data_IF_838712787727
#
_entry.id   IF_838712787727
#
_cell.length_a   1.000
_cell.length_b   1.000
_cell.length_c   1.000
_cell.angle_alpha   90.00
_cell.angle_beta   90.00
_cell.angle_gamma   90.00
#
_symmetry.space_group_name_H-M   'P 1'
#
loop_
_entity.id
_entity.type
_entity.pdbx_description
1 polymer ?
#
# COMPACT_ATOMS: atom_id res chain seq x y z
N UNK A 1 22.78 -20.16 0.48
CA UNK A 1 22.04 -18.78 0.91
C UNK A 1 20.77 -18.41 -0.04
N UNK A 2 19.75 -18.45 0.34
CA UNK A 2 18.38 -18.64 -0.44
C UNK A 2 18.50 -17.32 -0.86
N UNK A 3 18.53 -17.29 -2.74
CA UNK A 3 18.84 -16.22 -3.55
C UNK A 3 16.99 -15.73 -3.68
N UNK A 4 16.82 -14.44 -3.32
CA UNK A 4 15.59 -14.13 -3.70
C UNK A 4 15.30 -13.37 -4.75
N UNK A 5 14.21 -13.70 -5.81
CA UNK A 5 14.15 -12.68 -7.00
C UNK A 5 14.01 -11.49 -7.22
N UNK A 6 12.89 -11.16 -6.22
CA UNK A 6 12.51 -9.67 -6.00
C UNK A 6 13.70 -8.61 -6.07
N UNK A 7 13.04 -7.56 -6.65
CA UNK A 7 14.12 -6.37 -6.13
C UNK A 7 12.71 -5.04 -6.62
N UNK A 8 13.43 -3.96 -5.80
CA UNK A 8 12.62 -2.66 -6.24
C UNK A 8 13.61 -1.85 -7.35
N UNK A 9 12.82 -1.32 -7.98
CA UNK A 9 13.99 -0.81 -9.04
C UNK A 9 13.08 0.85 -9.69
N UNK A 10 13.96 1.89 -9.77
CA UNK A 10 13.19 3.48 -10.49
C UNK A 10 13.67 3.64 -11.95
N UNK A 11 12.56 4.22 -12.44
CA UNK A 11 13.07 4.77 -13.73
C UNK A 11 12.88 6.56 -13.50
N UNK A 12 13.96 6.49 -14.48
CA UNK A 12 14.78 8.14 -14.36
C UNK A 12 14.58 8.65 -15.93
N UNK A 13 14.31 10.56 -15.82
CA UNK A 13 14.24 11.19 -16.95
C UNK A 13 15.67 12.01 -17.05
N UNK A 14 16.03 11.34 -17.69
CA UNK A 14 17.79 11.95 -18.28
C UNK A 14 17.67 13.15 -19.19
N UNK A 15 16.46 13.56 -19.56
CA UNK A 15 16.11 14.60 -20.15
C UNK A 15 16.64 16.27 -19.03
N UNK A 16 15.65 16.08 -17.68
CA UNK A 16 16.27 16.81 -16.34
C UNK A 16 17.69 16.98 -16.02
N UNK A 17 18.38 17.85 -15.72
CA UNK A 17 19.46 17.52 -14.57
C UNK A 17 19.39 18.39 -13.14
N UNK A 18 19.32 17.68 -12.34
CA UNK A 18 19.93 16.19 -12.16
C UNK A 18 18.28 14.93 -12.72
N UNK A 19 18.78 13.84 -13.33
CA UNK A 19 17.99 13.21 -14.13
C UNK A 19 16.94 12.52 -12.59
N UNK A 20 15.72 12.63 -13.08
CA UNK A 20 14.57 12.78 -12.29
C UNK A 20 13.95 11.38 -12.58
N UNK A 21 13.32 10.89 -10.67
CA UNK A 21 12.69 9.52 -10.94
C UNK A 21 11.03 10.43 -11.16
N UNK A 22 10.49 9.17 -12.22
CA UNK A 22 9.13 9.45 -12.89
C UNK A 22 8.24 8.17 -12.45
N UNK A 23 8.96 6.73 -12.03
CA UNK A 23 8.52 5.78 -11.96
C UNK A 23 9.31 5.19 -10.85
N UNK A 24 8.61 3.79 -9.64
CA UNK A 24 8.83 2.83 -9.11
C UNK A 24 7.76 1.77 -9.18
N UNK A 25 8.85 0.65 -9.43
CA UNK A 25 8.20 -0.17 -9.57
C UNK A 25 8.91 -1.87 -9.31
N UNK A 26 8.41 -2.93 -8.28
CA UNK A 26 8.96 -4.32 -8.28
C UNK A 26 9.20 -5.58 -9.42
N UNK A 27 9.92 -5.78 -9.26
CA UNK A 27 10.65 -6.88 -10.18
C UNK A 27 11.01 -8.30 -9.96
N UNK A 28 11.22 -9.21 -10.95
CA UNK A 28 12.02 -10.30 -10.62
C UNK A 28 12.57 -10.49 -12.58
N UNK A 29 13.77 -11.07 -12.18
CA UNK A 29 14.49 -11.61 -13.63
C UNK A 29 14.69 -9.83 -14.52
N UNK A 30 14.91 -9.99 -15.46
CA UNK A 30 15.17 -8.59 -16.22
C UNK A 30 13.60 -8.02 -16.15
N UNK A 31 12.60 -7.94 -15.83
CA UNK A 31 11.84 -7.06 -16.05
C UNK A 31 12.13 -5.91 -15.64
N UNK A 32 12.92 -5.12 -14.84
CA UNK A 32 13.18 -4.05 -15.10
C UNK A 32 13.19 -3.13 -16.34
N UNK A 33 14.26 -4.28 -17.53
CA UNK A 33 14.82 -3.71 -18.43
C UNK A 33 14.10 -4.41 -19.72
N UNK A 34 12.99 -5.17 -19.77
CA UNK A 34 12.18 -5.44 -20.72
C UNK A 34 10.86 -4.78 -20.76
N UNK A 35 11.21 -3.52 -19.77
CA UNK A 35 9.33 -2.60 -19.89
C UNK A 35 10.18 -1.59 -21.34
N UNK A 36 11.11 -1.79 -21.67
CA UNK A 36 11.46 -1.26 -23.33
C UNK A 36 10.65 -1.27 -24.26
N UNK A 37 9.97 -2.73 -24.19
CA UNK A 37 9.86 -3.63 -25.59
C UNK A 37 7.82 -3.59 -25.85
N UNK A 38 7.20 -3.11 -24.57
CA UNK A 38 5.76 -3.24 -24.52
C UNK A 38 5.37 -1.61 -24.57
N UNK A 39 5.54 -0.88 -25.09
CA UNK A 39 5.40 0.94 -24.62
C UNK A 39 3.44 0.80 -24.40
N UNK A 40 3.21 0.61 -23.99
CA UNK A 40 1.07 0.82 -23.18
C UNK A 40 0.89 2.25 -23.08
N UNK A 41 -0.61 2.09 -23.30
CA UNK A 41 -0.76 4.25 -23.27
C UNK A 41 -1.42 4.18 -22.23
N UNK A 42 -0.15 3.80 -20.85
CA UNK A 42 -0.12 3.94 -19.48
C UNK A 42 0.89 5.64 -19.76
N UNK A 43 0.46 6.61 -18.46
CA UNK A 43 1.16 7.70 -18.72
C UNK A 43 2.92 7.05 -18.56
N UNK A 44 3.40 6.69 -17.48
CA UNK A 44 4.51 5.52 -17.67
C UNK A 44 5.50 5.34 -19.23
N UNK A 45 3.86 4.95 -20.33
CA UNK A 45 4.35 4.34 -21.57
C UNK A 45 4.70 5.76 -22.26
N UNK A 46 4.03 6.46 -21.90
CA UNK A 46 4.23 8.35 -22.53
C UNK A 46 5.32 8.88 -22.20
N UNK A 47 5.51 8.67 -21.08
CA UNK A 47 7.11 9.19 -20.55
C UNK A 47 7.94 8.92 -21.32
N UNK A 48 8.25 7.17 -20.75
CA UNK A 48 9.41 6.68 -22.00
C UNK A 48 9.73 6.67 -23.37
N UNK A 49 8.31 7.04 -24.04
CA UNK A 49 8.09 7.43 -25.39
C UNK A 49 8.55 8.59 -25.55
N UNK A 50 8.64 9.74 -24.91
CA UNK A 50 8.75 10.75 -24.80
C UNK A 50 10.38 11.25 -24.88
N UNK A 51 11.02 9.98 -24.11
CA UNK A 51 12.33 9.69 -23.82
C UNK A 51 13.19 9.39 -25.29
N UNK A 52 12.89 8.68 -25.51
CA UNK A 52 13.46 7.88 -26.85
C UNK A 52 12.89 8.61 -27.63
N UNK A 53 11.98 9.48 -27.93
CA UNK A 53 11.36 10.45 -28.97
C UNK A 53 12.86 11.85 -28.96
N UNK A 54 13.52 11.91 -27.88
CA UNK A 54 14.50 13.00 -27.45
C UNK A 54 16.04 12.21 -27.75
N UNK A 55 16.22 11.17 -28.17
CA UNK A 55 17.09 10.45 -28.89
C UNK A 55 17.71 10.34 -27.10
N UNK A 56 17.05 10.18 -26.01
CA UNK A 56 17.74 9.24 -25.08
C UNK A 56 17.36 8.04 -24.59
N UNK A 57 17.66 7.54 -23.60
CA UNK A 57 17.70 6.03 -23.03
C UNK A 57 16.90 6.50 -21.46
N UNK A 58 15.64 5.71 -20.96
CA UNK A 58 15.51 5.90 -20.01
C UNK A 58 16.58 5.16 -18.70
N UNK A 59 17.12 5.24 -17.64
CA UNK A 59 17.72 5.71 -17.04
C UNK A 59 17.36 4.51 -16.14
N UNK A 60 17.57 3.24 -15.64
CA UNK A 60 16.75 2.20 -14.42
C UNK A 60 18.01 2.00 -13.46
N UNK A 61 17.62 1.99 -12.23
CA UNK A 61 18.72 1.90 -11.24
C UNK A 61 17.89 0.87 -10.58
N UNK A 62 18.65 -0.17 -9.95
CA UNK A 62 17.99 -0.97 -8.61
C UNK A 62 17.85 -0.18 -7.29
N UNK A 63 17.03 0.24 -6.79
CA UNK A 63 16.76 0.46 -5.49
C UNK A 63 17.58 0.08 -4.20
N UNK A 64 17.31 -1.53 -4.18
CA UNK A 64 17.32 -2.86 -3.65
C UNK A 64 16.89 -4.09 -4.23
N UNK A 65 17.70 -4.96 -4.23
CA UNK A 65 17.96 -6.66 -4.17
C UNK A 65 17.66 -7.49 -3.27
N UNK A 66 17.66 -8.64 -3.30
CA UNK A 66 17.91 -9.92 -2.50
C UNK A 66 16.16 -10.30 -1.75
N UNK A 67 15.02 -9.90 -2.22
CA UNK A 67 13.79 -9.47 -1.43
C UNK A 67 13.13 -10.63 -1.51
N UNK A 68 12.53 -10.81 -0.14
CA UNK A 68 11.04 -11.67 -0.95
C UNK A 68 9.90 -11.00 -0.97
N UNK A 69 9.21 -11.28 -1.91
CA UNK A 69 7.81 -10.80 -2.51
C UNK A 69 6.85 -9.77 -1.81
N UNK A 70 6.77 -10.10 -0.46
CA UNK A 70 6.52 -9.20 0.62
C UNK A 70 7.34 -7.47 0.85
N UNK A 71 8.56 -7.84 0.95
CA UNK A 71 9.57 -7.20 1.38
C UNK A 71 9.70 -6.18 0.28
N UNK A 72 9.64 -6.93 -0.85
CA UNK A 72 9.76 -5.93 -2.37
C UNK A 72 8.45 -5.07 -2.22
N UNK A 73 7.11 -5.49 -2.10
CA UNK A 73 5.76 -4.89 -2.29
C UNK A 73 5.62 -3.44 -1.09
N UNK A 74 6.55 -3.94 0.10
CA UNK A 74 6.37 -2.97 1.02
C UNK A 74 7.45 -1.67 0.75
N UNK A 75 8.00 -1.78 0.22
CA UNK A 75 9.18 -0.63 -0.17
C UNK A 75 8.97 -0.17 -1.40
N UNK A 76 8.12 -0.84 -2.00
CA UNK A 76 7.55 -0.43 -3.50
C UNK A 76 6.09 0.63 -2.68
N UNK A 77 5.52 0.42 -1.80
CA UNK A 77 4.57 1.33 -1.40
C UNK A 77 5.03 2.35 -0.87
N UNK A 78 6.04 2.30 0.22
CA UNK A 78 6.32 3.38 0.80
C UNK A 78 7.43 4.22 0.29
N UNK A 79 8.37 3.89 -1.36
CA UNK A 79 8.88 4.38 -2.11
C UNK A 79 7.78 5.34 -3.29
N UNK A 80 7.15 5.12 -3.48
CA UNK A 80 5.47 5.20 -4.03
C UNK A 80 4.88 6.61 -3.38
N UNK A 81 4.54 5.89 -2.18
CA UNK A 81 3.99 7.25 -1.18
C UNK A 81 5.33 8.57 -0.88
N UNK A 82 6.15 8.11 -0.65
CA UNK A 82 7.33 9.38 -0.22
C UNK A 82 7.50 10.13 -1.41
N UNK A 83 7.85 9.60 -2.73
CA UNK A 83 7.67 10.44 -3.82
C UNK A 83 6.53 10.85 -4.70
N UNK A 84 5.19 10.61 -4.25
CA UNK A 84 3.97 10.61 -4.48
C UNK A 84 3.63 10.87 -5.91
N UNK A 85 2.57 10.63 -6.78
CA UNK A 85 2.04 10.73 -8.06
C UNK A 85 1.41 12.14 -8.79
N UNK A 86 2.00 11.69 -9.69
CA UNK A 86 1.71 13.21 -10.50
C UNK A 86 0.60 13.55 -10.71
N UNK A 87 -0.49 13.24 -10.36
CA UNK A 87 -2.09 13.14 -10.53
C UNK A 87 -2.32 14.26 -8.96
N UNK A 88 -1.48 14.12 -8.19
CA UNK A 88 -1.65 14.82 -7.12
C UNK A 88 -0.48 15.83 -6.36
N UNK A 89 0.68 15.77 -7.86
CA UNK A 89 1.73 16.59 -7.66
C UNK A 89 3.16 16.13 -6.85
N UNK A 90 2.74 14.62 -7.17
CA UNK A 90 4.71 14.15 -6.68
C UNK A 90 4.87 13.91 -8.05
N UNK A 91 6.16 13.28 -8.18
CA UNK A 91 6.72 12.81 -8.78
C UNK A 91 6.85 11.79 -10.30
N UNK A 92 5.69 10.48 -9.67
CA UNK A 92 5.63 9.64 -10.15
C UNK A 92 4.57 9.11 -11.36
N UNK A 93 4.43 8.46 -12.25
CA UNK A 93 3.72 8.27 -12.97
C UNK A 93 3.03 7.03 -12.62
N UNK A 94 2.68 6.04 -11.44
CA UNK A 94 2.50 5.13 -11.03
C UNK A 94 1.20 5.35 -10.93
N UNK A 95 0.32 4.12 -11.59
CA UNK A 95 -1.43 4.52 -11.54
C UNK A 95 -2.16 4.42 -10.35
N UNK A 96 -1.37 2.99 -9.71
CA UNK A 96 -2.43 2.66 -8.44
C UNK A 96 -1.79 3.39 -7.26
N UNK A 97 -2.73 3.65 -6.20
CA UNK A 97 -2.94 4.31 -4.74
C UNK A 97 -3.45 3.57 -4.09
N UNK A 98 -3.49 3.19 -2.69
CA UNK A 98 -4.66 3.20 -1.76
C UNK A 98 -5.41 4.28 -2.35
N UNK A 99 -6.59 3.54 -1.96
CA UNK A 99 -7.87 4.76 -2.56
C UNK A 99 -7.87 6.29 -1.71
N UNK A 100 -7.39 7.62 -2.07
CA UNK A 100 -7.82 8.54 -1.17
C UNK A 100 -8.86 9.31 -1.17
N UNK A 101 -10.24 8.64 -1.80
CA UNK A 101 -11.85 9.08 -2.15
C UNK A 101 -11.94 9.25 -0.85
N UNK A 102 -11.74 9.44 0.29
CA UNK A 102 -12.08 9.84 1.78
C UNK A 102 -11.54 11.25 2.23
N UNK A 103 -10.23 11.19 1.71
CA UNK A 103 -10.01 12.60 2.03
C UNK A 103 -10.68 14.26 1.96
N UNK A 104 -11.48 14.69 2.71
CA UNK A 104 -13.02 15.58 2.84
C UNK A 104 -11.91 16.97 1.92
N UNK A 105 -12.75 17.54 1.00
CA UNK A 105 -12.27 18.64 -0.08
C UNK A 105 -11.98 19.46 1.22
N UNK A 106 -11.95 19.86 2.19
CA UNK A 106 -11.77 21.16 2.90
C UNK A 106 -10.56 20.40 4.24
N UNK A 107 -9.57 20.13 3.41
CA UNK A 107 -8.16 19.99 4.64
C UNK A 107 -7.65 21.49 5.77
N UNK A 108 -8.04 21.10 6.76
CA UNK A 108 -7.25 22.13 7.96
C UNK A 108 -6.26 21.88 8.21
N UNK A 109 -5.25 20.77 7.87
CA UNK A 109 -4.46 20.01 8.58
C UNK A 109 -3.09 19.71 7.30
N UNK A 110 -1.68 20.45 7.70
CA UNK A 110 -0.61 19.43 6.98
C UNK A 110 -0.76 18.21 6.93
N UNK A 111 -1.08 17.65 5.55
CA UNK A 111 -0.99 15.82 5.77
C UNK A 111 0.29 15.19 4.62
N UNK A 112 1.18 15.32 5.66
CA UNK A 112 2.41 14.50 4.69
C UNK A 112 2.20 13.71 3.91
N UNK A 113 2.68 13.56 2.48
CA UNK A 113 2.90 12.86 1.22
C UNK A 113 3.22 11.76 2.03
N UNK A 114 2.56 10.27 1.30
CA UNK A 114 2.40 8.85 2.11
C UNK A 114 2.37 8.83 2.97
N UNK A 115 1.30 9.81 4.21
CA UNK A 115 1.29 8.85 5.23
C UNK A 115 0.07 8.20 5.57
N UNK A 116 -0.67 8.57 4.90
CA UNK A 116 -2.16 7.62 4.30
C UNK A 116 -1.99 6.08 3.82
N UNK A 117 -0.82 6.68 3.10
CA UNK A 117 -0.26 4.70 2.55
C UNK A 117 0.10 3.96 3.56
N UNK A 118 0.96 4.57 3.94
CA UNK A 118 1.73 3.86 5.38
C UNK A 118 0.93 3.66 6.77
N UNK A 119 -0.41 4.51 6.55
CA UNK A 119 -1.65 4.22 8.03
C UNK A 119 -2.30 3.00 7.01
N UNK A 120 -2.79 2.95 5.81
CA UNK A 120 -3.63 1.74 5.33
C UNK A 120 -2.57 0.35 4.97
N UNK A 121 -1.71 0.72 5.39
CA UNK A 121 -0.04 -0.91 5.17
C UNK A 121 -0.40 -1.19 6.86
N UNK A 122 -0.18 -0.59 7.58
CA UNK A 122 -0.40 -0.54 9.03
C UNK A 122 -1.92 -1.59 9.39
N UNK A 123 -2.88 -0.53 9.04
CA UNK A 123 -4.27 -1.94 8.92
C UNK A 123 -4.47 -2.51 8.08
N UNK A 124 -3.72 -2.98 7.24
CA UNK A 124 -3.74 -3.99 6.66
C UNK A 124 -3.36 -5.15 7.41
N UNK A 125 -2.00 -5.21 7.84
CA UNK A 125 -1.81 -6.32 8.80
C UNK A 125 -2.28 -6.34 10.07
N UNK A 126 -3.25 -5.14 10.43
CA UNK A 126 -3.92 -5.99 11.93
C UNK A 126 -5.06 -5.88 11.15
N UNK A 127 -6.12 -5.70 10.14
CA UNK A 127 -7.15 -6.32 9.69
C UNK A 127 -6.89 -8.11 9.78
N UNK A 128 -5.78 -8.40 9.04
CA UNK A 128 -5.61 -9.91 8.80
C UNK A 128 -5.36 -10.31 9.91
N UNK A 129 -4.68 -10.06 10.89
CA UNK A 129 -4.50 -10.15 12.39
C UNK A 129 -6.21 -10.73 13.10
N UNK A 130 -6.93 -9.79 13.20
CA UNK A 130 -8.53 -9.69 13.46
C UNK A 130 -9.18 -10.31 12.53
N UNK A 131 -8.82 -11.11 11.63
CA UNK A 131 -9.44 -11.99 10.41
C UNK A 131 -8.63 -13.78 11.00
N UNK A 132 -7.88 -13.50 11.52
CA UNK A 132 -7.09 -14.85 11.85
C UNK A 132 -7.94 -15.17 13.42
N UNK A 133 -7.73 -14.29 13.76
CA UNK A 133 -8.64 -14.45 15.66
C UNK A 133 -10.11 -14.95 15.05
N UNK A 134 -10.69 -14.06 14.21
CA UNK A 134 -12.29 -14.07 14.01
C UNK A 134 -12.66 -15.85 13.07
N UNK A 135 -11.56 -16.45 12.24
CA UNK A 135 -11.87 -17.12 11.51
C UNK A 135 -11.19 -18.73 12.78
N UNK A 136 -10.46 -18.21 13.27
CA UNK A 136 -10.14 -19.57 14.67
C UNK A 136 -11.20 -19.49 15.66
N UNK A 137 -12.11 -18.81 15.60
CA UNK A 137 -13.44 -18.49 16.16
C UNK A 137 -14.67 -18.33 15.70
N UNK A 138 -15.26 -19.84 15.60
CA UNK A 138 -16.30 -19.90 14.44
C UNK A 138 -17.70 -19.38 15.23
N UNK A 139 -18.02 -19.11 16.22
CA UNK A 139 -18.87 -18.95 17.37
C UNK A 139 -19.34 -17.00 17.21
N UNK A 140 -18.11 -16.85 16.97
CA UNK A 140 -17.43 -15.32 16.47
C UNK A 140 -17.32 -14.89 17.60
N UNK A 141 -16.32 -13.18 17.39
CA UNK A 141 -15.39 -12.79 18.56
C UNK A 141 -16.27 -11.20 18.87
N UNK A 142 -16.01 -10.69 19.81
CA UNK A 142 -16.71 -9.04 20.41
C UNK A 142 -15.62 -8.44 19.78
N UNK A 143 -16.11 -7.07 20.09
CA UNK A 143 -14.59 -5.62 19.84
C UNK A 143 -13.78 -6.10 20.73
N UNK A 144 -14.12 -6.70 22.24
CA UNK A 144 -13.45 -6.46 23.72
C UNK A 144 -12.10 -7.78 23.47
N UNK A 145 -12.73 -9.20 22.94
CA UNK A 145 -11.75 -9.61 22.40
C UNK A 145 -10.55 -9.51 21.65
N UNK A 146 -11.20 -8.85 20.12
CA UNK A 146 -9.75 -8.38 19.43
C UNK A 146 -8.97 -7.24 20.01
N UNK A 147 -9.81 -6.27 21.07
CA UNK A 147 -8.79 -5.65 21.55
C UNK A 147 -7.85 -6.22 22.68
N UNK A 148 -8.22 -6.83 23.34
CA UNK A 148 -7.93 -7.33 24.23
C UNK A 148 -6.45 -8.95 23.78
N UNK A 149 -6.85 -9.14 23.05
CA UNK A 149 -6.13 -10.44 22.87
C UNK A 149 -5.13 -10.30 21.76
N UNK A 150 -5.35 -9.29 20.73
CA UNK A 150 -4.04 -8.24 19.58
C UNK A 150 -3.59 -7.52 20.45
N UNK A 151 -3.54 -6.89 21.75
CA UNK A 151 -3.04 -6.24 22.43
C UNK A 151 -3.55 -4.81 21.56
N UNK A 152 -4.61 -4.19 21.39
CA UNK A 152 -5.02 -3.22 20.30
C UNK A 152 -5.74 -2.48 21.55
N UNK A 153 -5.83 -2.41 22.83
CA UNK A 153 -6.49 -1.63 23.62
C UNK A 153 -6.00 -0.18 23.82
N UNK A 154 -7.07 0.63 24.43
CA UNK A 154 -6.77 2.03 24.73
C UNK A 154 -6.55 2.13 26.20
N UNK A 155 -5.92 2.84 26.56
CA UNK A 155 -5.53 3.87 27.89
C UNK A 155 -5.97 5.09 27.45
N UNK A 156 -7.31 5.69 27.29
CA UNK A 156 -7.71 7.15 26.60
C UNK A 156 -8.59 7.53 27.88
N UNK A 157 -7.63 7.80 29.22
CA UNK A 157 -8.77 9.03 30.09
C UNK A 157 -9.63 7.86 30.53
N UNK A 158 -10.18 6.24 30.72
CA UNK A 158 -10.77 5.72 31.68
C UNK A 158 -11.93 5.42 30.81
N UNK A 159 -12.09 5.84 29.36
CA UNK A 159 -12.66 5.31 28.59
C UNK A 159 -13.41 3.92 28.03
N UNK A 160 -14.06 4.10 27.09
CA UNK A 160 -13.55 2.04 26.35
C UNK A 160 -12.55 1.80 25.96
N UNK A 161 -12.05 0.49 26.16
CA UNK A 161 -10.59 0.46 25.99
C UNK A 161 -10.88 -0.37 24.24
N UNK A 162 -11.41 -0.45 23.94
CA UNK A 162 -11.81 -1.15 22.36
C UNK A 162 -12.19 -0.43 21.07
N UNK A 163 -12.05 1.06 21.26
CA UNK A 163 -11.92 1.57 20.33
C UNK A 163 -11.04 1.55 18.83
N UNK A 164 -10.11 1.20 18.73
CA UNK A 164 -9.60 0.75 17.73
C UNK A 164 -9.92 -0.50 16.99
N UNK A 165 -10.51 -1.49 17.57
CA UNK A 165 -11.03 -2.93 17.63
C UNK A 165 -12.50 -2.58 16.62
N UNK A 166 -13.30 -1.60 17.26
CA UNK A 166 -14.54 -0.73 17.01
C UNK A 166 -14.36 -0.42 15.17
N UNK A 167 -13.28 0.28 15.21
CA UNK A 167 -12.81 1.02 13.76
C UNK A 167 -12.54 -0.10 12.96
N UNK A 168 -11.65 -1.28 13.15
CA UNK A 168 -10.96 -1.98 12.19
C UNK A 168 -12.39 -3.28 11.98
N UNK A 169 -12.97 -3.40 12.65
CA UNK A 169 -14.35 -4.17 12.67
C UNK A 169 -15.00 -3.97 11.75
N UNK A 170 -15.48 -2.21 11.85
CA UNK A 170 -16.20 -1.54 10.95
C UNK A 170 -16.46 -1.64 9.43
N UNK A 171 -14.67 -1.52 9.47
CA UNK A 171 -14.02 -1.47 8.11
C UNK A 171 -13.88 -3.23 7.41
N UNK A 172 -13.89 -4.02 7.91
CA UNK A 172 -14.03 -5.32 7.89
C UNK A 172 -15.07 -5.44 7.11
N UNK A 173 -16.67 -5.25 8.35
CA UNK A 173 -17.92 -5.44 7.76
C UNK A 173 -17.91 -4.60 6.61
N UNK A 174 -18.04 -3.28 6.42
CA UNK A 174 -17.86 -2.60 4.89
C UNK A 174 -17.31 -3.26 3.88
N UNK A 175 -16.28 -3.72 4.17
CA UNK A 175 -15.89 -4.69 2.71
C UNK A 175 -16.54 -6.07 2.77
N UNK A 176 -17.59 -6.12 3.76
CA UNK A 176 -18.41 -7.84 3.34
C UNK A 176 -17.59 -9.22 4.20
N UNK A 177 -16.10 -8.93 4.65
CA UNK A 177 -15.50 -9.99 5.12
C UNK A 177 -15.41 -10.33 6.55
N UNK A 178 -16.60 -9.25 7.41
CA UNK A 178 -17.58 -10.01 8.70
C UNK A 178 -18.86 -9.49 8.73
N UNK A 179 -19.25 -10.37 9.06
CA UNK A 179 -20.71 -10.34 9.47
C UNK A 179 -21.20 -9.99 11.04
N UNK A 180 -22.51 -9.85 11.54
CA UNK A 180 -22.27 -9.92 13.13
C UNK A 180 -23.67 -11.14 12.81
N UNK A 181 -23.48 -12.05 13.92
CA UNK A 181 -24.31 -13.18 14.08
C UNK A 181 -25.62 -12.41 15.17
N UNK A 182 -26.54 -13.60 15.33
CA UNK A 182 -28.28 -13.55 15.95
C UNK A 182 -27.74 -12.74 17.55
N UNK A 183 -26.08 -13.50 18.11
CA UNK A 183 -25.49 -13.10 19.95
C UNK A 183 -24.82 -11.71 19.59
N UNK A 184 -25.00 -10.77 18.28
CA UNK A 184 -24.51 -9.89 17.97
C UNK A 184 -22.68 -10.02 17.86
N UNK A 185 -21.81 -11.01 17.60
CA UNK A 185 -20.74 -11.27 17.54
C UNK A 185 -20.27 -11.30 15.77
N UNK A 186 -18.92 -10.61 15.81
CA UNK A 186 -18.51 -10.68 14.58
C UNK A 186 -18.02 -12.14 14.09
N UNK A 187 -18.40 -12.65 13.13
CA UNK A 187 -18.03 -13.68 12.60
C UNK A 187 -17.04 -13.66 11.37
N UNK A 188 -16.39 -14.12 10.65
CA UNK A 188 -15.44 -14.07 9.86
C UNK A 188 -15.77 -14.65 8.57
N UNK A 189 -16.80 -14.11 7.91
CA UNK A 189 -17.12 -14.98 6.09
C UNK A 189 -16.14 -15.65 5.73
N UNK A 190 -16.47 -16.80 5.65
CA UNK A 190 -15.26 -17.94 4.74
C UNK A 190 -15.70 -17.16 3.14
N UNK A 191 -14.03 -17.13 3.20
CA UNK A 191 -14.18 -16.98 1.45
C UNK A 191 -14.20 -18.55 1.28
#
# INVERSE_FOLDING_TARGET
MINNPFYVYALKDPREKPAKIFYIGKGTGNRAWEHQAKIDDSEKGAMIQAIHNAGMNVLHTIITDNLTEEQSLKIEAELIAGFGIRSHGGLLTNRIRPNPDNISKRIKINIPIGCYEKAQMGLSIVKSAVMELAKANPEGIKNSDAAKYLGLQSDYGGGSKDYLSYSILGVLMKEGRIVRNEKKKHVAKTE
#
